data_IF_911780680476
#
_entry.id   IF_911780680476
#
_cell.length_a   1.000
_cell.length_b   1.000
_cell.length_c   1.000
_cell.angle_alpha   90.00
_cell.angle_beta   90.00
_cell.angle_gamma   90.00
#
_symmetry.space_group_name_H-M   'P 1'
#
loop_
_entity.id
_entity.type
_entity.pdbx_description
1 polymer ?
#
# COMPACT_ATOMS: atom_id res chain seq x y z
N UNK A 1 -3.77 -9.03 -13.74
CA UNK A 1 -2.37 -9.47 -13.68
C UNK A 1 -1.65 -9.36 -12.24
N UNK A 2 -1.56 -10.49 -11.57
CA UNK A 2 -1.00 -10.41 -10.35
C UNK A 2 0.88 -10.51 -10.38
N UNK A 3 1.50 -9.66 -9.48
CA UNK A 3 2.98 -9.91 -9.04
C UNK A 3 3.00 -9.89 -7.69
N UNK A 4 3.65 -11.20 -7.85
CA UNK A 4 4.08 -11.34 -5.65
C UNK A 4 5.55 -11.75 -5.79
N UNK A 5 6.20 -11.28 -4.70
CA UNK A 5 7.32 -11.36 -4.78
C UNK A 5 7.60 -11.89 -3.18
N UNK A 6 7.69 -13.48 -2.84
CA UNK A 6 7.62 -14.08 -1.67
C UNK A 6 9.32 -14.13 -2.05
N UNK A 7 9.84 -13.79 -0.42
CA UNK A 7 11.24 -14.18 0.23
C UNK A 7 12.15 -14.06 -1.05
N UNK A 8 12.23 -12.41 -1.70
CA UNK A 8 13.49 -12.17 -2.53
C UNK A 8 14.31 -11.56 -2.11
N UNK A 9 15.10 -11.65 -1.21
CA UNK A 9 15.71 -10.37 -0.11
C UNK A 9 17.31 -10.47 -1.43
N UNK A 10 17.05 -10.36 -2.37
CA UNK A 10 17.99 -9.96 -3.82
C UNK A 10 17.71 -9.14 -4.93
N UNK A 11 16.23 -8.45 -4.49
CA UNK A 11 15.43 -7.68 -5.64
C UNK A 11 15.78 -6.60 -4.74
N UNK A 12 16.88 -5.80 -5.67
CA UNK A 12 17.29 -4.21 -5.71
C UNK A 12 16.19 -3.23 -6.27
N UNK A 13 15.91 -2.20 -5.42
CA UNK A 13 14.77 -1.21 -5.91
C UNK A 13 14.93 -1.28 -7.32
N UNK A 14 16.19 -0.59 -7.75
CA UNK A 14 16.26 -0.42 -9.41
C UNK A 14 15.81 -1.86 -10.28
N UNK A 15 16.21 -3.40 -9.82
CA UNK A 15 15.27 -4.21 -10.73
C UNK A 15 14.01 -4.29 -10.29
N UNK A 16 13.15 -3.68 -9.53
CA UNK A 16 11.79 -3.84 -8.61
C UNK A 16 11.10 -2.46 -9.90
N UNK A 17 11.51 -1.42 -9.82
CA UNK A 17 11.29 -0.14 -10.90
C UNK A 17 10.95 -0.74 -12.11
N UNK A 18 12.51 -1.30 -12.74
CA UNK A 18 12.68 -1.60 -13.81
C UNK A 18 11.61 -2.66 -14.38
N UNK A 19 10.64 -3.49 -13.95
CA UNK A 19 9.64 -4.66 -13.81
C UNK A 19 8.39 -3.90 -13.45
N UNK A 20 8.58 -3.28 -12.77
CA UNK A 20 7.06 -2.30 -12.48
C UNK A 20 6.71 -1.69 -13.71
N UNK A 21 7.53 -0.71 -14.06
CA UNK A 21 7.68 0.22 -15.63
C UNK A 21 7.32 -0.86 -16.52
N UNK A 22 7.88 -2.06 -16.78
CA UNK A 22 7.79 -2.76 -17.46
C UNK A 22 5.92 -3.37 -17.89
N UNK A 23 5.47 -3.23 -16.79
CA UNK A 23 4.17 -3.99 -16.53
C UNK A 23 3.28 -3.08 -16.04
N UNK A 24 2.57 -2.25 -16.88
CA UNK A 24 1.93 -1.13 -16.69
C UNK A 24 0.22 -2.08 -16.70
N UNK A 25 -0.33 -3.12 -16.59
CA UNK A 25 -1.43 -3.68 -16.43
C UNK A 25 -1.17 -4.56 -15.39
N UNK A 26 -0.45 -4.44 -14.13
CA UNK A 26 -0.48 -4.99 -13.17
C UNK A 26 -2.15 -4.72 -12.02
N UNK A 27 -2.50 -5.72 -11.58
CA UNK A 27 -4.21 -5.97 -10.54
C UNK A 27 -3.79 -5.72 -9.05
N UNK A 28 -3.35 -6.59 -9.10
CA UNK A 28 -2.62 -6.87 -7.83
C UNK A 28 -1.01 -6.93 -7.47
N UNK A 29 -0.80 -5.83 -6.53
CA UNK A 29 0.95 -6.08 -6.04
C UNK A 29 0.67 -6.70 -4.64
N UNK A 30 1.79 -7.70 -4.57
CA UNK A 30 2.31 -7.87 -3.02
C UNK A 30 3.75 -7.98 -2.81
N UNK A 31 4.49 -7.02 -2.21
CA UNK A 31 5.62 -6.70 -1.36
C UNK A 31 5.92 -7.21 -0.13
N UNK A 32 6.71 -8.29 -0.09
CA UNK A 32 7.16 -8.94 1.31
C UNK A 32 8.06 -7.61 2.15
N UNK A 33 7.94 -7.93 3.00
CA UNK A 33 8.75 -7.49 4.12
C UNK A 33 9.98 -7.35 4.12
N UNK A 34 10.51 -8.73 3.25
CA UNK A 34 11.93 -9.01 2.95
C UNK A 34 12.71 -8.13 1.85
N UNK A 35 11.77 -7.47 1.46
CA UNK A 35 11.46 -6.03 0.48
C UNK A 35 12.13 -4.67 0.97
N UNK A 36 11.75 -4.80 2.15
CA UNK A 36 11.93 -3.18 2.62
C UNK A 36 12.87 -2.28 2.10
N UNK A 37 14.28 -3.33 2.02
CA UNK A 37 15.26 -1.95 1.33
C UNK A 37 15.10 -1.59 -0.23
N UNK A 38 14.56 -2.76 -0.39
CA UNK A 38 13.84 -2.45 -2.24
C UNK A 38 12.41 -1.56 -2.34
N UNK A 39 11.80 -1.04 -1.21
CA UNK A 39 10.64 -0.41 -1.17
C UNK A 39 10.94 0.95 -0.87
N UNK A 40 11.28 1.76 -2.11
CA UNK A 40 12.12 3.08 -2.05
C UNK A 40 10.83 4.04 -2.81
N UNK A 41 10.97 5.03 -2.73
CA UNK A 41 9.76 6.19 -3.12
C UNK A 41 9.81 5.94 -4.90
N UNK A 42 11.21 5.18 -5.07
CA UNK A 42 11.48 5.04 -7.09
C UNK A 42 10.42 3.79 -7.48
N UNK A 43 10.45 3.09 -6.42
CA UNK A 43 9.95 2.22 -6.54
C UNK A 43 8.44 1.88 -6.71
N UNK A 44 7.93 2.70 -5.46
CA UNK A 44 6.60 2.90 -5.71
C UNK A 44 5.84 3.64 -6.45
N UNK A 45 7.24 4.59 -6.78
CA UNK A 45 6.92 5.94 -8.30
C UNK A 45 6.52 5.21 -9.54
N UNK A 46 7.13 3.93 -9.57
CA UNK A 46 7.19 3.12 -10.56
C UNK A 46 5.29 2.12 -10.46
N UNK A 47 4.99 2.27 -9.72
CA UNK A 47 3.56 1.58 -9.69
C UNK A 47 2.17 2.85 -9.95
N UNK A 48 2.51 4.37 -10.10
CA UNK A 48 1.92 4.73 -10.55
C UNK A 48 1.50 5.11 -11.86
N UNK A 49 2.21 3.77 -12.83
CA UNK A 49 1.95 3.73 -14.04
C UNK A 49 0.84 2.90 -13.95
N UNK A 50 0.75 1.69 -12.76
CA UNK A 50 -0.19 1.10 -13.25
C UNK A 50 -1.80 1.65 -12.41
N UNK A 51 -2.50 2.04 -14.01
CA UNK A 51 -3.93 2.29 -13.95
C UNK A 51 -4.87 0.98 -13.51
N UNK A 52 -4.55 0.13 -13.83
CA UNK A 52 -5.56 -1.15 -13.63
C UNK A 52 -5.40 -2.04 -12.03
N UNK A 53 -4.41 -0.76 -11.06
CA UNK A 53 -3.89 -1.34 -9.48
C UNK A 53 -5.24 -1.36 -8.73
N UNK A 54 -5.86 -2.27 -8.08
CA UNK A 54 -6.86 -2.61 -7.33
C UNK A 54 -6.56 -2.89 -6.35
N UNK A 55 -5.50 -3.89 -5.89
CA UNK A 55 -4.73 -4.19 -4.91
C UNK A 55 -3.35 -4.22 -4.65
N UNK A 56 -3.21 -3.58 -3.47
CA UNK A 56 -1.65 -3.98 -3.07
C UNK A 56 -1.58 -4.18 -1.84
N UNK A 57 -0.56 -4.97 -1.31
CA UNK A 57 0.11 -6.01 0.14
C UNK A 57 1.63 -5.03 0.38
N UNK A 58 1.53 -4.39 1.16
CA UNK A 58 3.04 -4.37 1.70
C UNK A 58 3.32 -4.78 3.13
N UNK A 59 4.36 -5.86 2.94
CA UNK A 59 4.60 -6.41 4.01
C UNK A 59 3.92 -8.48 4.21
N UNK A 60 4.10 -8.89 4.90
CA UNK A 60 3.23 -10.00 4.92
C UNK A 60 3.29 -10.17 6.73
N UNK A 61 2.64 -10.97 7.31
CA UNK A 61 1.87 -11.51 8.45
C UNK A 61 3.25 -11.65 9.48
N UNK A 62 4.19 -12.76 8.95
CA UNK A 62 5.52 -12.71 9.36
C UNK A 62 6.84 -12.00 9.47
N UNK A 63 6.60 -11.56 8.28
CA UNK A 63 7.43 -10.30 8.50
C UNK A 63 7.37 -8.92 8.06
N UNK A 64 6.89 -8.01 9.09
CA UNK A 64 6.79 -7.00 8.98
C UNK A 64 7.77 -5.87 8.35
N UNK A 65 7.41 -5.02 7.93
CA UNK A 65 7.73 -3.82 6.95
C UNK A 65 8.01 -2.36 8.53
N UNK A 66 9.64 -2.35 8.17
CA UNK A 66 9.72 -1.54 9.39
C UNK A 66 10.17 0.34 8.33
N UNK A 67 10.33 -0.07 7.27
CA UNK A 67 10.87 1.28 6.33
C UNK A 67 10.32 1.25 5.60
N UNK A 68 9.16 1.82 5.33
CA UNK A 68 8.43 2.06 4.06
C UNK A 68 8.34 3.74 3.83
N UNK A 69 8.43 4.26 2.80
CA UNK A 69 7.95 6.08 2.44
C UNK A 69 6.56 6.13 2.71
N UNK A 70 6.35 6.84 3.79
CA UNK A 70 4.94 7.25 4.13
C UNK A 70 4.25 7.74 2.86
N UNK A 71 5.31 8.94 2.47
CA UNK A 71 4.93 9.81 1.30
C UNK A 71 4.59 9.11 -0.32
N UNK A 72 5.16 8.58 -0.06
CA UNK A 72 4.85 7.32 -1.38
C UNK A 72 4.03 6.55 -1.43
N UNK A 73 3.87 5.77 -0.18
CA UNK A 73 2.57 5.26 -0.37
C UNK A 73 0.98 6.04 -0.62
N UNK A 74 1.15 7.26 0.35
CA UNK A 74 0.23 8.64 0.13
C UNK A 74 -0.02 8.75 -1.19
N UNK A 75 1.28 9.12 -2.16
CA UNK A 75 1.16 9.60 -3.68
C UNK A 75 0.33 8.43 -4.49
N UNK A 76 1.20 7.38 -4.11
CA UNK A 76 0.58 5.95 -4.67
C UNK A 76 -0.78 5.84 -4.89
N UNK A 77 -1.82 6.01 -3.51
CA UNK A 77 -2.78 5.47 -3.55
C UNK A 77 -3.80 6.50 -4.36
N UNK A 78 -3.23 8.08 -4.02
CA UNK A 78 -3.98 8.90 -4.51
C UNK A 78 -4.16 8.94 -6.49
N UNK A 79 -2.33 8.36 -7.03
CA UNK A 79 -2.51 7.92 -7.92
C UNK A 79 -3.23 7.02 -9.33
N UNK A 80 -3.38 6.26 -8.01
CA UNK A 80 -3.66 4.92 -8.61
C UNK A 80 -5.21 5.10 -8.27
N UNK A 81 -6.08 5.12 -9.46
CA UNK A 81 -7.88 5.41 -8.88
C UNK A 81 -8.48 4.35 -8.88
N UNK A 82 -7.89 3.21 -9.21
CA UNK A 82 -8.51 1.90 -8.95
C UNK A 82 -8.50 1.65 -7.56
N UNK A 83 -7.62 1.88 -7.49
CA UNK A 83 -7.00 0.41 -6.07
C UNK A 83 -7.92 1.21 -4.86
N UNK A 84 -8.53 0.28 -4.41
CA UNK A 84 -9.59 -0.24 -3.51
C UNK A 84 -8.83 -0.72 -1.95
N UNK A 85 -8.06 -1.64 -2.21
CA UNK A 85 -7.92 -2.11 -1.11
C UNK A 85 -6.00 -2.15 -0.91
N UNK A 86 -5.84 -1.56 0.53
CA UNK A 86 -4.15 -1.60 0.70
C UNK A 86 -3.71 -2.31 1.58
N UNK A 87 -3.28 -3.41 1.84
CA UNK A 87 -3.09 -4.31 2.94
C UNK A 87 -1.42 -4.11 3.42
N UNK A 88 -1.51 -3.57 4.73
CA UNK A 88 -0.10 -3.15 5.18
C UNK A 88 0.13 -3.78 6.76
N UNK A 89 1.31 -4.45 6.23
CA UNK A 89 1.89 -4.96 7.21
C UNK A 89 3.33 -4.83 7.81
N UNK A 90 2.90 -3.96 8.75
CA UNK A 90 4.39 -2.94 8.98
C UNK A 90 3.85 -3.15 10.59
N UNK A 91 4.70 -2.23 11.54
CA UNK A 91 5.08 -1.90 12.81
C UNK A 91 3.89 -0.86 13.00
N UNK A 92 3.20 -0.64 14.09
CA UNK A 92 2.35 0.77 14.86
C UNK A 92 2.47 1.38 14.71
N UNK A 93 3.85 1.82 15.09
CA UNK A 93 3.96 3.49 14.48
C UNK A 93 4.37 3.82 12.71
N UNK A 94 4.50 2.88 12.13
CA UNK A 94 4.57 3.03 10.62
C UNK A 94 2.88 2.93 10.09
N UNK A 95 2.15 2.28 10.62
CA UNK A 95 0.95 1.94 10.07
C UNK A 95 0.01 3.28 10.61
N UNK A 96 0.16 3.96 11.92
CA UNK A 96 -0.31 5.18 12.13
C UNK A 96 -0.22 6.22 11.34
N UNK A 97 1.29 6.44 11.00
CA UNK A 97 2.26 7.34 10.04
C UNK A 97 1.53 7.25 8.58
N UNK A 98 1.49 6.06 8.28
CA UNK A 98 0.94 5.71 6.84
C UNK A 98 -0.96 6.40 6.99
N UNK A 99 -1.56 6.15 8.05
CA UNK A 99 -2.92 6.10 8.65
C UNK A 99 -3.16 7.88 8.13
N UNK A 100 -2.40 8.28 8.74
CA UNK A 100 -2.34 9.79 9.10
C UNK A 100 -1.74 10.42 7.64
N UNK A 101 -1.09 10.07 6.92
CA UNK A 101 -0.65 10.68 5.66
C UNK A 101 -2.17 10.34 4.50
N UNK A 102 -2.55 9.01 4.62
CA UNK A 102 -4.03 8.67 3.47
C UNK A 102 -5.43 9.41 4.09
N UNK A 103 -5.09 9.85 5.49
CA UNK A 103 -6.27 10.44 5.88
C UNK A 103 -6.10 12.24 5.57
N UNK A 104 -4.65 12.57 5.44
CA UNK A 104 -4.74 14.01 4.83
C UNK A 104 -4.53 13.77 3.55
N UNK A 105 -4.67 12.95 2.40
CA UNK A 105 -4.38 12.53 1.20
C UNK A 105 -5.73 12.71 0.69
N UNK A 106 -5.97 13.76 -0.25
CA UNK A 106 -7.19 13.56 -0.96
C UNK A 106 -7.05 12.70 -1.75
N UNK A 107 -7.95 11.33 -1.73
CA UNK A 107 -8.72 10.67 -2.45
C UNK A 107 -9.27 10.37 -3.54
N UNK A 108 -9.63 11.37 -3.69
CA UNK A 108 -10.47 12.45 -4.47
C UNK A 108 -11.73 11.56 -5.30
N UNK A 109 -12.18 11.47 -6.55
CA UNK A 109 -13.25 10.66 -6.70
C UNK A 109 -12.91 9.79 -8.08
N UNK A 110 -13.55 8.95 -8.73
CA UNK A 110 -13.44 7.84 -9.33
C UNK A 110 -13.57 8.15 -10.97
N UNK A 111 -13.18 7.58 -11.88
CA UNK A 111 -13.39 8.18 -12.77
C UNK A 111 -15.24 8.13 -13.57
N UNK A 112 -15.70 7.34 -12.69
CA UNK A 112 -17.28 7.68 -12.74
C UNK A 112 -18.12 8.87 -11.86
N UNK A 113 -17.13 9.60 -11.27
CA UNK A 113 -17.35 11.15 -10.22
C UNK A 113 -18.28 10.70 -8.63
N UNK A 114 -17.76 8.88 -8.79
CA UNK A 114 -18.24 8.60 -7.54
C UNK A 114 -16.92 8.89 -6.34
N UNK A 115 -17.04 9.15 -4.80
CA UNK A 115 -16.00 9.26 -4.06
C UNK A 115 -15.40 8.02 -3.85
N UNK A 116 -14.31 7.68 -4.38
CA UNK A 116 -13.13 7.08 -4.07
C UNK A 116 -13.32 6.36 -2.30
N UNK A 117 -13.73 5.37 -2.02
CA UNK A 117 -13.79 4.35 -1.08
C UNK A 117 -12.01 3.48 -1.15
N UNK A 118 -11.26 3.49 -0.05
CA UNK A 118 -10.08 2.67 -0.20
C UNK A 118 -10.18 2.18 1.81
N UNK A 119 -9.82 0.67 1.37
CA UNK A 119 -9.88 -0.14 2.07
C UNK A 119 -8.47 -0.30 2.77
N UNK A 120 -7.96 0.19 3.88
CA UNK A 120 -6.83 0.08 4.60
C UNK A 120 -6.96 -1.30 5.61
N UNK A 121 -6.44 -2.55 5.34
CA UNK A 121 -6.57 -3.43 6.13
C UNK A 121 -4.84 -3.45 6.64
N UNK A 122 -4.92 -3.78 8.19
CA UNK A 122 -3.87 -3.84 8.77
C UNK A 122 -4.11 -5.00 9.56
N UNK A 123 -2.80 -5.28 10.43
CA UNK A 123 -2.65 -6.74 11.37
C UNK A 123 -3.55 -6.50 12.24
N UNK A 124 -4.30 -7.68 13.14
CA UNK A 124 -5.06 -7.68 14.19
C UNK A 124 -4.77 -6.52 15.69
N UNK A 125 -3.19 -6.92 16.20
CA UNK A 125 -2.81 -6.34 16.77
C UNK A 125 -2.71 -4.85 16.85
N UNK A 126 -2.23 -4.56 15.68
CA UNK A 126 -2.08 -2.86 15.21
C UNK A 126 -3.35 -2.14 15.19
N UNK A 127 -4.21 -2.85 14.78
CA UNK A 127 -5.25 -2.27 14.56
C UNK A 127 -6.16 -1.85 15.92
N UNK A 128 -5.64 -3.07 16.94
CA UNK A 128 -6.34 -2.34 17.80
C UNK A 128 -5.95 -1.64 18.78
N UNK A 129 -4.45 -1.33 18.26
CA UNK A 129 -3.39 -0.09 18.60
C UNK A 129 -3.51 1.06 17.96
N UNK A 130 -4.26 1.34 16.97
CA UNK A 130 -4.11 2.52 15.89
C UNK A 130 -5.21 3.62 16.77
N UNK A 131 -4.72 5.03 16.62
CA UNK A 131 -5.78 5.70 16.94
C UNK A 131 -6.32 6.25 15.31
N UNK A 132 -7.56 4.85 15.33
CA UNK A 132 -8.16 5.16 13.82
C UNK A 132 -9.41 6.92 14.05
N UNK A 133 -8.97 8.17 13.00
CA UNK A 133 -9.39 9.17 13.07
C UNK A 133 -11.08 8.68 13.18
N UNK A 134 -11.83 9.54 13.75
CA UNK A 134 -13.19 9.75 13.96
C UNK A 134 -13.99 10.21 12.45
N UNK A 135 -13.16 10.85 11.47
CA UNK A 135 -13.20 11.31 10.32
C UNK A 135 -11.88 10.38 9.36
N UNK A 136 -12.32 9.74 9.30
CA UNK A 136 -11.30 8.74 7.65
C UNK A 136 -11.75 8.94 6.34
N UNK A 137 -12.87 10.38 6.29
CA UNK A 137 -13.20 10.50 5.34
C UNK A 137 -13.83 9.23 4.12
N UNK A 138 -12.79 8.90 2.87
CA UNK A 138 -12.93 7.88 2.22
C UNK A 138 -12.04 6.89 2.53
N UNK A 139 -11.52 6.71 3.70
CA UNK A 139 -10.87 5.37 4.09
C UNK A 139 -11.90 4.60 5.11
N UNK A 140 -11.45 3.29 5.06
CA UNK A 140 -11.93 2.31 5.28
C UNK A 140 -10.72 1.28 5.91
N UNK A 141 -10.60 1.77 7.32
CA UNK A 141 -9.66 0.95 7.78
C UNK A 141 -10.01 -0.46 8.41
N UNK A 142 -9.35 -1.54 8.15
CA UNK A 142 -10.14 -3.01 8.11
C UNK A 142 -9.16 -4.10 9.20
N UNK A 143 -9.91 -4.21 9.87
CA UNK A 143 -9.19 -4.94 11.22
C UNK A 143 -8.89 -6.56 10.33
N UNK A 144 -7.42 -6.88 9.73
CA UNK A 144 -7.24 -8.39 9.14
C UNK A 144 -8.08 -9.47 9.62
N UNK A 145 -8.80 -10.25 10.03
CA UNK A 145 -9.45 -11.42 10.37
C UNK A 145 -8.51 -12.68 10.37
N UNK A 146 -7.37 -12.95 9.31
CA UNK A 146 -6.79 -14.27 9.34
C UNK A 146 -5.29 -14.19 10.17
N UNK A 147 -5.28 -13.35 11.42
CA UNK A 147 -4.49 -13.78 12.32
C UNK A 147 -5.19 -13.18 14.02
#
# INVERSE_FOLDING_TARGET
MCLCFPDCPRVTAGALQRLISALTGLEDVTLDGSLSDAITDASLAALHGCSQLHTIQLGQPYVLCTDIPVTAVSRLVVTCRRLEWLLFYATGELSQSVLDALVRADLGKRDDGTPRTLGFLVHGAVYDRLSIPSQTGNIKVVRNPKH
#
